data_IF_872185484401
#
_entry.id   IF_872185484401
#
_cell.length_a   1.000
_cell.length_b   1.000
_cell.length_c   1.000
_cell.angle_alpha   90.00
_cell.angle_beta   90.00
_cell.angle_gamma   90.00
#
_symmetry.space_group_name_H-M   'P 1'
#
loop_
_entity.id
_entity.type
_entity.pdbx_description
1 polymer ?
#
# COMPACT_ATOMS: atom_id res chain seq x y z
N UNK A 1 23.03 5.54 -31.54
CA UNK A 1 23.25 4.94 -30.69
C UNK A 1 21.71 4.01 -30.43
N UNK A 2 21.16 2.95 -30.53
CA UNK A 2 19.75 2.59 -30.41
C UNK A 2 19.54 2.76 -28.53
N UNK A 3 18.36 3.71 -28.33
CA UNK A 3 18.13 2.83 -26.77
C UNK A 3 17.49 2.04 -26.53
N UNK A 4 18.05 1.11 -25.45
CA UNK A 4 17.30 -0.18 -24.88
C UNK A 4 15.90 -0.04 -24.78
N UNK A 5 15.16 -0.99 -24.34
CA UNK A 5 13.78 -0.46 -23.69
C UNK A 5 13.56 -0.07 -22.35
N UNK A 6 13.37 0.13 -21.86
CA UNK A 6 12.77 0.92 -20.32
C UNK A 6 12.57 -0.70 -19.88
N UNK A 7 13.70 -1.12 -19.13
CA UNK A 7 13.17 -2.34 -18.51
C UNK A 7 13.04 -2.50 -17.18
N UNK A 8 11.03 -3.01 -17.36
CA UNK A 8 9.99 -2.77 -16.79
C UNK A 8 10.72 -3.34 -15.46
N UNK A 9 11.25 -2.97 -14.67
CA UNK A 9 12.02 -3.46 -13.19
C UNK A 9 10.71 -3.68 -12.47
N UNK A 10 10.40 -4.27 -11.94
CA UNK A 10 9.23 -4.98 -11.26
C UNK A 10 10.28 -5.20 -9.89
N UNK A 11 9.50 -4.41 -8.72
CA UNK A 11 10.35 -4.40 -7.50
C UNK A 11 11.09 -6.04 -7.47
N UNK A 12 12.08 -5.79 -7.00
CA UNK A 12 12.29 -7.48 -6.34
C UNK A 12 11.50 -7.96 -4.96
N UNK A 13 10.91 -8.95 -4.75
CA UNK A 13 10.51 -9.81 -3.99
C UNK A 13 11.19 -9.15 -2.61
N UNK A 14 12.56 -9.73 -2.69
CA UNK A 14 13.50 -9.12 -1.63
C UNK A 14 13.18 -7.42 -1.08
N UNK A 15 13.01 -6.47 -2.09
CA UNK A 15 13.11 -5.13 -1.97
C UNK A 15 11.99 -4.70 -1.12
N UNK A 16 10.79 -5.74 -1.49
CA UNK A 16 9.81 -5.01 -0.67
C UNK A 16 9.58 -5.64 0.75
N UNK A 17 9.91 -6.79 0.40
CA UNK A 17 9.93 -7.83 1.97
C UNK A 17 10.80 -7.02 3.30
N UNK A 18 12.00 -6.39 2.40
CA UNK A 18 12.89 -5.67 3.11
C UNK A 18 12.32 -4.19 3.86
N UNK A 19 11.83 -3.49 2.53
CA UNK A 19 10.89 -2.32 3.13
C UNK A 19 9.88 -2.21 4.19
N UNK A 20 8.97 -3.34 4.06
CA UNK A 20 7.91 -3.95 4.96
C UNK A 20 8.29 -4.11 6.51
N UNK A 21 9.51 -4.67 6.75
CA UNK A 21 9.98 -5.19 7.65
C UNK A 21 10.84 -3.87 8.24
N UNK A 22 11.75 -3.10 7.58
CA UNK A 22 12.12 -1.85 8.56
C UNK A 22 11.50 -0.81 8.59
N UNK A 23 10.82 -0.35 7.87
CA UNK A 23 9.43 0.64 8.24
C UNK A 23 8.34 0.16 9.28
N UNK A 24 8.89 -1.34 9.55
CA UNK A 24 7.61 -1.84 11.03
C UNK A 24 6.36 -2.15 10.58
N UNK A 25 5.77 -2.48 8.92
CA UNK A 25 4.44 -2.46 8.60
C UNK A 25 4.00 -3.91 8.80
N UNK A 26 3.33 -4.39 9.70
CA UNK A 26 2.51 -5.50 9.62
C UNK A 26 1.80 -5.94 8.30
N UNK A 27 1.48 -6.99 8.47
CA UNK A 27 0.77 -8.28 7.14
C UNK A 27 1.51 -8.34 6.10
N UNK A 28 0.84 -8.41 4.43
CA UNK A 28 1.74 -8.91 3.20
C UNK A 28 1.65 -7.85 2.24
N UNK A 29 2.38 -8.02 1.74
CA UNK A 29 2.35 -7.28 0.19
C UNK A 29 1.61 -7.76 -0.28
N UNK A 30 0.99 -6.70 -1.36
CA UNK A 30 -0.33 -7.39 -2.10
C UNK A 30 0.49 -6.78 -3.77
N UNK A 31 0.17 -7.91 -4.77
CA UNK A 31 0.97 -7.36 -6.32
C UNK A 31 0.19 -5.68 -6.61
N UNK A 32 1.07 -4.83 -7.74
CA UNK A 32 1.13 -3.61 -7.55
C UNK A 32 -0.24 -3.38 -8.72
N UNK A 33 -1.03 -2.77 -7.48
CA UNK A 33 -2.17 -2.01 -8.74
C UNK A 33 -2.29 -0.18 -8.74
N UNK A 34 -3.12 0.07 -9.84
CA UNK A 34 -3.60 1.26 -9.72
C UNK A 34 -4.57 1.36 -9.12
N UNK A 35 -3.71 2.69 -7.50
CA UNK A 35 -4.94 2.90 -6.36
C UNK A 35 -5.20 4.47 -6.61
N UNK A 36 -6.29 4.98 -6.74
CA UNK A 36 -6.93 6.55 -7.07
C UNK A 36 -5.76 7.22 -7.84
N UNK A 37 -5.46 6.54 -8.83
CA UNK A 37 -3.79 6.95 -9.83
C UNK A 37 -2.62 6.59 -9.82
N UNK A 38 -2.68 6.84 -8.76
CA UNK A 38 -1.06 5.78 -8.41
C UNK A 38 -0.64 4.32 -8.50
N UNK A 39 0.16 4.31 -9.24
CA UNK A 39 0.85 2.80 -9.46
C UNK A 39 1.32 2.27 -8.16
N UNK A 40 0.54 1.62 -7.18
CA UNK A 40 1.54 1.37 -5.46
C UNK A 40 1.57 0.07 -4.97
N UNK A 41 2.59 -0.57 -4.22
CA UNK A 41 2.76 -2.34 -3.65
C UNK A 41 2.01 -1.99 -2.66
N UNK A 42 0.43 -2.44 -1.90
CA UNK A 42 0.08 -2.50 -0.73
C UNK A 42 0.74 -3.33 0.43
N UNK A 43 0.43 -2.83 1.28
CA UNK A 43 1.09 -3.69 2.65
C UNK A 43 -0.37 -3.52 3.19
N UNK A 44 -1.30 -4.69 3.53
CA UNK A 44 -2.37 -4.95 3.89
C UNK A 44 -2.14 -5.96 5.21
N UNK A 45 -3.08 -6.22 6.08
CA UNK A 45 -2.86 -6.96 7.25
C UNK A 45 -4.71 -7.87 7.03
N UNK A 46 -4.55 -8.37 6.82
CA UNK A 46 -5.92 -9.60 6.53
C UNK A 46 -6.23 -10.49 7.84
N UNK A 47 -7.69 -9.82 8.81
CA UNK A 47 -8.24 -10.28 9.24
C UNK A 47 -8.81 -11.35 8.86
N UNK A 48 -8.28 -12.96 9.23
CA UNK A 48 -8.91 -14.24 9.28
C UNK A 48 -10.23 -14.63 9.39
N UNK A 49 -10.46 -14.00 10.68
CA UNK A 49 -12.32 -13.82 11.79
C UNK A 49 -13.19 -13.72 10.20
N UNK A 50 -12.87 -11.68 9.98
CA UNK A 50 -13.47 -11.55 9.36
C UNK A 50 -13.47 -11.65 8.03
N UNK A 51 -12.55 -12.30 7.20
CA UNK A 51 -12.48 -13.05 5.68
C UNK A 51 -13.24 -14.22 6.02
N UNK A 52 -13.29 -15.14 6.88
CA UNK A 52 -14.23 -16.52 7.36
C UNK A 52 -15.88 -16.07 7.41
N UNK A 53 -15.45 -15.15 8.41
CA UNK A 53 -17.58 -14.46 8.00
C UNK A 53 -18.44 -14.18 6.82
N UNK A 54 -17.13 -13.31 6.20
CA UNK A 54 -18.19 -13.07 5.23
C UNK A 54 -17.89 -14.14 3.94
N UNK A 55 -16.94 -15.47 3.78
CA UNK A 55 -17.12 -16.87 3.24
C UNK A 55 -18.55 -17.23 3.84
N UNK A 56 -18.50 -17.21 4.99
CA UNK A 56 -19.85 -17.66 5.06
C UNK A 56 -21.27 -17.53 4.83
N UNK A 57 -20.98 -16.19 4.51
CA UNK A 57 -22.53 -15.02 4.74
C UNK A 57 -22.27 -15.11 2.94
N UNK A 58 -21.92 -15.11 2.13
CA UNK A 58 -21.41 -15.04 0.67
C UNK A 58 -20.97 -13.06 0.26
N UNK A 59 -20.69 -12.89 1.38
CA UNK A 59 -20.36 -11.33 2.03
C UNK A 59 -18.74 -10.70 0.62
N UNK A 60 -19.12 -11.31 -0.59
CA UNK A 60 -17.77 -11.01 -1.66
C UNK A 60 -17.66 -9.43 -1.24
N UNK A 61 -16.10 -8.81 -1.66
CA UNK A 61 -16.02 -7.35 -1.99
C UNK A 61 -16.81 -6.53 -2.95
N UNK A 62 -17.17 -5.01 -1.77
CA UNK A 62 -18.38 -4.25 -2.65
C UNK A 62 -17.61 -3.07 -3.08
N UNK A 63 -17.99 -2.56 -3.96
CA UNK A 63 -17.33 -0.99 -4.83
C UNK A 63 -17.87 -0.10 -4.68
N UNK A 64 -19.60 -0.63 -4.91
CA UNK A 64 -20.23 0.02 -4.69
C UNK A 64 -20.69 1.75 -4.03
N UNK A 65 -20.42 2.82 -4.30
CA UNK A 65 -20.30 3.75 -3.16
C UNK A 65 -21.33 4.29 -2.44
N UNK A 66 -22.97 3.67 -2.85
CA UNK A 66 -23.83 4.00 -2.04
C UNK A 66 -24.20 3.07 -1.08
N UNK A 67 -23.45 1.80 -1.11
CA UNK A 67 -23.43 0.56 -0.16
C UNK A 67 -22.53 0.49 0.63
N UNK A 68 -21.21 1.64 0.34
CA UNK A 68 -20.11 1.40 1.05
C UNK A 68 -20.44 2.74 1.66
N UNK A 69 -20.95 3.92 1.39
CA UNK A 69 -21.81 4.79 2.44
C UNK A 69 -22.79 4.43 3.25
N UNK A 70 -23.87 3.12 2.89
CA UNK A 70 -24.38 2.61 4.20
C UNK A 70 -23.75 2.22 4.74
N UNK A 71 -23.06 1.66 4.89
CA UNK A 71 -22.12 0.59 5.94
C UNK A 71 -21.34 1.92 6.50
N UNK A 72 -20.77 2.46 6.76
CA UNK A 72 -19.78 3.83 7.24
C UNK A 72 -20.96 4.58 7.53
N UNK A 73 -22.10 5.03 7.35
CA UNK A 73 -23.02 5.37 7.90
C UNK A 73 -23.97 4.63 9.18
N UNK A 74 -24.13 3.62 8.82
CA UNK A 74 -24.22 2.82 10.13
C UNK A 74 -24.22 2.08 10.35
N UNK A 75 -22.48 2.55 11.26
CA UNK A 75 -21.70 1.90 11.90
C UNK A 75 -22.07 0.57 12.83
N UNK A 76 -23.08 0.63 13.26
CA UNK A 76 -23.91 0.06 14.30
C UNK A 76 -24.95 -0.75 13.78
N UNK A 77 -24.98 -0.67 12.59
CA UNK A 77 -26.24 -1.87 12.28
C UNK A 77 -25.60 -3.26 12.31
N UNK A 78 -26.00 -4.20 12.62
CA UNK A 78 -25.75 -5.60 12.47
C UNK A 78 -26.02 -6.17 11.12
N UNK A 79 -25.50 -5.74 10.13
CA UNK A 79 -25.71 -6.20 8.89
C UNK A 79 -24.46 -5.43 8.00
N UNK A 80 -23.54 -4.64 8.29
CA UNK A 80 -22.29 -4.15 7.79
C UNK A 80 -21.41 -5.57 7.77
N UNK A 81 -20.94 -5.67 6.59
CA UNK A 81 -19.63 -6.90 6.60
C UNK A 81 -18.24 -6.68 7.44
N UNK A 82 -18.02 -7.58 8.53
CA UNK A 82 -16.76 -6.87 9.01
C UNK A 82 -15.58 -6.67 8.14
N UNK A 83 -14.93 -5.66 8.04
CA UNK A 83 -13.75 -5.38 7.44
C UNK A 83 -12.90 -6.57 7.10
N UNK A 84 -12.56 -7.33 6.27
CA UNK A 84 -11.79 -8.41 5.93
C UNK A 84 -10.18 -8.28 5.74
N UNK A 85 -9.88 -6.73 5.70
CA UNK A 85 -8.66 -6.07 5.46
C UNK A 85 -8.29 -5.04 5.49
N UNK A 86 -7.37 -4.73 6.52
CA UNK A 86 -6.56 -3.22 6.65
C UNK A 86 -5.70 -3.00 5.79
N UNK A 87 -5.25 -1.33 5.02
CA UNK A 87 -4.14 -1.21 4.58
C UNK A 87 -3.33 -0.71 6.06
N UNK A 88 -2.29 -1.22 5.60
CA UNK A 88 -1.51 -0.72 6.79
C UNK A 88 0.22 -0.37 6.33
N UNK A 89 0.41 -0.14 4.70
CA UNK A 89 1.18 1.06 3.82
C UNK A 89 1.01 0.92 2.87
N UNK A 90 1.81 1.60 2.01
CA UNK A 90 2.13 1.74 0.52
C UNK A 90 3.63 1.77 -0.14
N UNK A 91 3.73 0.96 -1.07
CA UNK A 91 5.44 1.51 -1.52
C UNK A 91 4.97 1.93 -2.53
N UNK A 92 5.86 2.92 -3.25
CA UNK A 92 5.90 3.51 -4.66
C UNK A 92 6.95 2.88 -5.46
N UNK A 93 7.08 2.71 -6.64
CA UNK A 93 8.95 2.43 -7.11
C UNK A 93 9.02 3.14 -7.72
N UNK A 94 10.43 4.09 -7.96
CA UNK A 94 10.75 5.01 -8.31
C UNK A 94 11.24 5.04 -9.48
N UNK A 95 10.62 4.51 -10.83
CA UNK A 95 10.80 4.48 -12.07
C UNK A 95 10.96 5.10 -12.68
N UNK A 96 10.91 6.49 -12.81
CA UNK A 96 11.42 7.62 -13.42
C UNK A 96 11.88 8.73 -12.88
N UNK A 97 12.42 8.50 -11.55
CA UNK A 97 12.85 9.22 -10.63
C UNK A 97 12.15 9.53 -9.42
N UNK A 98 13.01 10.02 -8.77
CA UNK A 98 12.60 10.21 -7.02
C UNK A 98 11.55 11.19 -6.60
N UNK A 99 11.96 12.36 -7.02
CA UNK A 99 10.47 13.46 -7.30
C UNK A 99 9.52 12.90 -7.81
N UNK A 100 9.27 12.38 -8.51
CA UNK A 100 8.09 11.88 -8.88
C UNK A 100 7.15 11.04 -8.25
N UNK A 101 8.37 9.58 -7.38
CA UNK A 101 7.64 8.92 -6.36
C UNK A 101 7.10 9.30 -5.32
N UNK A 102 7.90 10.14 -4.91
CA UNK A 102 7.73 11.72 -3.21
C UNK A 102 6.22 12.14 -3.49
N UNK A 103 6.16 12.40 -5.04
CA UNK A 103 4.96 13.25 -5.17
C UNK A 103 3.68 12.40 -5.25
N UNK A 104 3.66 10.96 -5.71
CA UNK A 104 3.03 9.98 -5.86
C UNK A 104 2.82 9.13 -4.56
N UNK A 105 3.81 9.13 -3.66
CA UNK A 105 3.65 8.43 -1.63
C UNK A 105 2.86 9.62 -1.23
N UNK A 106 2.96 11.20 -1.49
CA UNK A 106 2.43 11.97 -0.98
C UNK A 106 1.02 12.31 -0.88
N UNK A 107 0.59 11.86 -2.40
CA UNK A 107 -1.31 12.09 -2.76
C UNK A 107 -1.73 10.36 -1.58
N UNK A 108 -0.76 9.63 -1.38
CA UNK A 108 -1.11 8.22 -0.15
C UNK A 108 -1.29 8.47 1.13
N UNK A 109 -0.54 9.61 1.93
CA UNK A 109 -0.60 9.76 3.16
C UNK A 109 -2.00 10.01 3.81
N UNK A 110 -3.04 10.30 2.89
CA UNK A 110 -4.49 10.14 3.14
C UNK A 110 -5.05 9.24 4.01
N UNK A 111 -4.38 8.13 3.42
CA UNK A 111 -5.05 6.30 3.29
C UNK A 111 -4.33 6.13 4.33
N UNK A 112 -2.64 6.15 5.02
CA UNK A 112 -1.69 5.35 6.05
C UNK A 112 -0.26 6.09 5.58
N UNK A 113 0.41 5.13 6.14
CA UNK A 113 1.85 5.80 6.30
C UNK A 113 2.20 5.43 4.71
N UNK A 114 3.01 6.16 4.10
CA UNK A 114 3.72 5.78 2.75
C UNK A 114 4.98 5.49 2.20
N UNK A 115 5.81 5.08 1.32
CA UNK A 115 7.33 5.01 1.44
C UNK A 115 7.78 4.26 0.12
N UNK A 116 8.84 4.44 -0.42
CA UNK A 116 9.38 4.66 -1.84
C UNK A 116 10.44 3.95 -1.86
N UNK A 117 10.60 2.69 -2.94
CA UNK A 117 11.94 1.91 -3.46
C UNK A 117 12.42 2.50 -4.42
N UNK A 118 14.11 3.20 -4.26
CA UNK A 118 14.51 4.41 -5.22
C UNK A 118 16.07 3.43 -5.35
N UNK A 119 16.17 3.99 -6.38
CA UNK A 119 17.69 3.00 -6.90
C UNK A 119 18.82 3.47 -5.82
N UNK A 120 20.05 2.92 -5.84
CA UNK A 120 21.20 3.43 -4.83
C UNK A 120 21.40 4.26 -4.97
N UNK A 121 21.59 4.68 -6.35
CA UNK A 121 22.70 6.50 -6.73
C UNK A 121 21.50 7.92 -6.33
N UNK A 122 20.22 7.05 -6.26
CA UNK A 122 19.07 7.97 -5.66
C UNK A 122 19.29 8.26 -4.16
N UNK A 123 19.40 6.80 -3.74
CA UNK A 123 19.32 7.16 -1.93
C UNK A 123 20.45 7.60 -1.57
N UNK A 124 21.95 7.81 -2.29
CA UNK A 124 22.62 8.11 -1.96
C UNK A 124 22.95 10.08 -1.87
N UNK A 125 22.19 10.28 -2.43
CA UNK A 125 21.72 11.61 -2.94
C UNK A 125 21.10 12.12 -1.68
N UNK A 126 21.90 13.43 -1.11
CA UNK A 126 21.51 13.56 0.62
C UNK A 126 20.00 14.54 0.15
N UNK A 127 19.75 15.47 -0.95
CA UNK A 127 18.66 16.00 -0.85
C UNK A 127 17.45 15.08 -1.73
N UNK A 128 17.55 14.13 -2.08
CA UNK A 128 16.37 12.89 -1.94
C UNK A 128 16.30 12.87 -0.38
N UNK A 129 17.10 12.28 0.40
CA UNK A 129 17.07 11.60 1.55
C UNK A 129 16.31 13.13 2.42
N UNK A 130 17.07 14.17 2.64
CA UNK A 130 15.97 15.19 2.97
C UNK A 130 14.70 15.42 2.68
N UNK A 131 13.99 15.51 1.34
CA UNK A 131 13.22 15.94 1.10
C UNK A 131 11.93 15.06 1.48
N UNK A 132 12.26 13.53 1.40
CA UNK A 132 11.80 12.09 2.09
C UNK A 132 11.33 12.10 3.59
N UNK A 133 12.43 12.43 3.94
CA UNK A 133 12.49 12.81 5.50
C UNK A 133 11.14 14.06 6.05
N UNK A 134 11.60 15.08 5.23
CA UNK A 134 10.85 16.68 5.45
C UNK A 134 8.98 16.55 5.40
N UNK A 135 8.90 15.20 4.02
CA UNK A 135 7.66 14.82 3.93
C UNK A 135 6.92 14.00 4.75
N UNK A 136 7.63 13.15 5.56
CA UNK A 136 7.56 12.04 6.25
C UNK A 136 7.52 10.67 5.81
N UNK A 137 7.91 10.76 4.53
CA UNK A 137 7.87 9.61 4.03
C UNK A 137 8.64 8.39 3.82
N UNK A 138 8.26 7.40 3.92
CA UNK A 138 9.85 6.47 3.94
C UNK A 138 10.55 6.35 2.57
N UNK A 139 11.81 6.06 2.82
CA UNK A 139 12.60 5.65 2.12
C UNK A 139 13.47 4.68 1.89
N UNK A 140 13.70 3.70 1.03
CA UNK A 140 14.52 2.30 1.36
C UNK A 140 15.19 2.20 -0.22
N UNK A 141 16.27 1.94 -0.64
CA UNK A 141 17.11 1.50 -1.94
C UNK A 141 16.36 -0.18 -2.11
N UNK A 142 16.02 0.15 -3.98
CA UNK A 142 15.90 -1.14 -4.46
C UNK A 142 16.25 -2.23 -4.22
N UNK A 143 17.68 -2.09 -4.48
CA UNK A 143 18.34 -3.00 -3.92
C UNK A 143 18.65 -3.13 -2.72
N UNK A 144 18.48 -4.40 -2.14
CA UNK A 144 18.48 -4.84 -1.14
C UNK A 144 19.60 -5.54 -0.58
N UNK A 145 20.83 -5.36 -1.20
CA UNK A 145 22.03 -5.42 -0.27
C UNK A 145 22.53 -3.89 -0.33
N UNK A 146 21.81 -2.95 -0.37
CA UNK A 146 22.50 -1.36 0.04
C UNK A 146 21.35 -1.18 1.35
N UNK A 147 22.88 -0.91 2.25
CA UNK A 147 21.97 -0.45 3.65
C UNK A 147 21.33 0.91 3.47
N UNK A 148 20.47 0.83 4.26
CA UNK A 148 19.59 2.76 4.55
C UNK A 148 18.43 2.48 4.54
N UNK A 149 17.61 3.49 5.51
CA UNK A 149 16.22 3.54 5.53
C UNK A 149 16.07 5.34 5.95
N UNK A 150 14.73 5.64 5.45
CA UNK A 150 13.69 6.60 6.15
C UNK A 150 13.05 6.36 6.19
N UNK A 151 12.64 6.39 7.86
CA UNK A 151 11.59 5.96 8.62
C UNK A 151 10.40 6.48 8.17
N UNK A 152 9.07 6.13 7.85
CA UNK A 152 7.86 6.81 7.33
C UNK A 152 7.61 7.72 8.49
N UNK A 153 6.92 8.76 8.85
CA UNK A 153 5.49 9.17 9.99
C UNK A 153 4.27 8.34 9.93
N UNK A 154 4.29 7.97 11.46
CA UNK A 154 2.93 6.91 11.60
C UNK A 154 1.90 8.09 10.87
N UNK A 155 0.61 7.87 9.83
CA UNK A 155 -0.10 8.41 9.60
C UNK A 155 -1.36 8.45 10.96
N UNK A 156 -1.78 9.77 11.19
CA UNK A 156 -2.78 9.58 11.99
C UNK A 156 -3.89 9.80 11.74
N UNK A 157 -4.15 9.59 10.43
CA UNK A 157 -5.59 10.22 9.83
C UNK A 157 -6.93 9.60 10.18
N UNK A 158 -7.54 9.90 10.69
CA UNK A 158 -9.14 9.35 11.53
C UNK A 158 -9.82 8.78 10.03
N UNK A 159 -10.58 7.51 10.29
CA UNK A 159 -10.90 6.47 9.08
C UNK A 159 -11.73 7.89 8.72
N UNK A 160 -11.69 7.45 7.32
CA UNK A 160 -12.98 8.35 6.10
C UNK A 160 -13.42 7.12 5.80
N UNK A 161 -14.98 7.38 5.29
CA UNK A 161 -15.46 6.28 4.41
C UNK A 161 -14.76 5.68 2.93
N UNK A 162 -14.19 6.74 2.49
CA UNK A 162 -13.36 6.48 1.46
C UNK A 162 -12.74 5.22 1.94
N UNK A 163 -11.76 5.14 2.97
CA UNK A 163 -10.85 3.61 3.39
C UNK A 163 -11.42 3.22 3.27
N UNK A 164 -12.74 2.68 3.75
CA UNK A 164 -13.66 1.29 2.82
C UNK A 164 -13.33 1.05 1.54
N UNK A 165 -14.23 1.89 0.97
CA UNK A 165 -13.73 1.43 -0.31
C UNK A 165 -12.04 1.20 -1.12
N UNK A 166 -11.44 1.89 -0.55
CA UNK A 166 -10.10 1.34 -0.32
C UNK A 166 -9.97 -0.36 0.23
N UNK A 167 -10.25 -0.33 1.18
CA UNK A 167 -10.16 -1.63 2.15
C UNK A 167 -10.66 -2.87 0.87
N UNK A 168 -11.99 -2.64 1.06
CA UNK A 168 -12.53 -3.36 -0.46
C UNK A 168 -12.32 -3.70 -1.35
N UNK A 169 -11.41 -3.19 -2.62
CA UNK A 169 -10.25 -2.76 -3.18
C UNK A 169 -9.95 -3.76 -3.40
N UNK A 170 -9.13 -3.19 -2.29
CA UNK A 170 -7.71 -4.42 -2.20
C UNK A 170 -8.08 -5.63 -1.49
N UNK A 171 -9.20 -5.96 -1.00
CA UNK A 171 -10.34 -7.00 -0.67
C UNK A 171 -10.33 -7.80 -2.04
N UNK A 172 -10.75 -7.49 -2.55
CA UNK A 172 -10.93 -7.70 -4.12
C UNK A 172 -9.51 -8.50 -4.76
N UNK A 173 -8.55 -7.56 -5.14
CA UNK A 173 -7.34 -6.83 -5.47
C UNK A 173 -6.75 -8.45 -4.74
N UNK A 174 -6.90 -8.88 -3.43
CA UNK A 174 -6.05 -9.85 -2.74
C UNK A 174 -7.10 -11.11 -2.95
N UNK A 175 -7.79 -11.21 -3.13
CA UNK A 175 -8.90 -12.69 -3.58
C UNK A 175 -8.53 -12.66 -5.09
N UNK A 176 -8.18 -12.16 -5.62
CA UNK A 176 -8.32 -12.32 -7.35
C UNK A 176 -6.75 -13.11 -7.39
N UNK A 177 -5.83 -12.60 -6.62
CA UNK A 177 -4.31 -13.31 -6.51
C UNK A 177 -4.21 -14.64 -5.69
N UNK A 178 -5.08 -14.73 -4.73
CA UNK A 178 -5.02 -16.00 -4.08
C UNK A 178 -4.49 -15.76 -2.49
N UNK A 179 -4.13 -14.46 -2.18
CA UNK A 179 -3.41 -13.88 -0.92
C UNK A 179 -4.50 -13.74 0.25
N UNK A 180 -5.26 -14.58 0.54
CA UNK A 180 -6.73 -14.86 1.62
C UNK A 180 -6.02 -15.90 2.50
N UNK A 181 -6.07 -15.83 3.56
CA UNK A 181 -6.06 -17.25 3.96
C UNK A 181 -7.02 -18.29 3.91
N UNK A 182 -6.78 -19.62 4.12
CA UNK A 182 -7.06 -20.37 3.84
C UNK A 182 -8.53 -20.75 4.72
N UNK A 183 -9.66 -21.57 4.56
CA UNK A 183 -10.74 -21.66 5.24
C UNK A 183 -10.89 -22.83 6.15
#
# INVERSE_FOLDING_TARGET
>A
MVGGPPTSTTPSEVAVARAVRVFGWSGVALPEIMLVGCRVIPIVDIDPIAHRARECSGDGPNLDADVLLTWEWLRSAAHSPPTALHLTGVLVVARRGWRRALRQARSMRGFGPAGVLVPPAAFDDEECRLEFALHGIGLVPSDPDVDGVVVPEQGTALRQPTDRWIEETLYRHALDHGLCPPA
#
